data_IF_971673340301
#
_entry.id   IF_971673340301
#
_cell.length_a   1.000
_cell.length_b   1.000
_cell.length_c   1.000
_cell.angle_alpha   90.00
_cell.angle_beta   90.00
_cell.angle_gamma   90.00
#
_symmetry.space_group_name_H-M   'P 1'
#
loop_
_entity.id
_entity.type
_entity.pdbx_description
1 polymer ?
#
# COMPACT_ATOMS: atom_id res chain seq x y z
N UNK A 1 14.67 -40.63 34.82
CA UNK A 1 13.29 -40.30 35.32
C UNK A 1 12.56 -40.23 35.06
N UNK A 2 12.05 -41.09 34.20
CA UNK A 2 10.45 -40.86 32.78
C UNK A 2 9.59 -41.46 33.65
N UNK A 3 9.34 -42.50 34.86
CA UNK A 3 8.32 -43.20 34.92
C UNK A 3 7.56 -42.61 36.03
N UNK A 4 8.15 -41.97 36.82
CA UNK A 4 7.51 -40.77 37.63
C UNK A 4 6.49 -39.72 37.79
N UNK A 5 6.11 -39.51 36.06
CA UNK A 5 5.56 -37.94 35.71
C UNK A 5 4.53 -38.74 35.05
N UNK A 6 3.23 -37.54 35.56
CA UNK A 6 1.74 -37.69 35.08
C UNK A 6 2.15 -37.57 33.60
N UNK A 7 1.19 -38.52 33.03
CA UNK A 7 1.29 -38.11 31.88
C UNK A 7 -0.46 -37.79 31.11
N UNK A 8 -1.00 -36.88 31.87
CA UNK A 8 -2.15 -36.33 31.42
C UNK A 8 -2.14 -34.67 31.86
N UNK A 9 -1.22 -34.56 31.85
CA UNK A 9 -0.68 -32.76 32.51
C UNK A 9 -0.17 -32.05 31.38
N UNK A 10 -1.20 -31.38 30.92
CA UNK A 10 -1.47 -30.81 29.44
C UNK A 10 -0.69 -29.26 29.71
N UNK A 11 -0.54 -28.83 30.85
CA UNK A 11 0.01 -27.86 31.00
C UNK A 11 1.97 -27.82 31.07
N UNK A 12 2.59 -28.94 31.14
CA UNK A 12 3.64 -29.97 30.99
C UNK A 12 4.46 -29.45 29.98
N UNK A 13 5.37 -28.46 30.10
CA UNK A 13 6.58 -28.13 28.71
C UNK A 13 7.20 -29.33 28.47
N UNK A 14 7.00 -30.10 27.74
CA UNK A 14 8.26 -31.61 27.35
C UNK A 14 9.25 -30.82 26.64
N UNK A 15 9.46 -29.43 25.99
CA UNK A 15 10.59 -29.42 25.20
C UNK A 15 11.45 -27.51 26.00
N UNK A 16 12.74 -27.24 26.36
CA UNK A 16 13.11 -25.94 26.82
C UNK A 16 13.45 -25.53 24.71
N UNK A 17 12.92 -24.82 24.34
CA UNK A 17 13.04 -23.80 22.99
C UNK A 17 11.83 -24.12 22.19
N UNK A 18 12.40 -23.51 20.93
CA UNK A 18 10.65 -23.48 19.96
C UNK A 18 10.90 -25.35 19.71
N UNK A 19 9.74 -24.99 18.52
CA UNK A 19 9.49 -26.76 18.29
C UNK A 19 10.67 -26.95 17.55
N UNK A 20 10.82 -25.92 16.83
CA UNK A 20 12.36 -26.26 15.71
C UNK A 20 13.55 -26.93 16.69
N UNK A 21 13.94 -26.97 17.72
CA UNK A 21 14.91 -26.84 18.56
C UNK A 21 16.11 -25.92 18.44
N UNK A 22 15.80 -24.84 18.16
CA UNK A 22 17.20 -23.95 17.58
C UNK A 22 17.43 -22.87 18.34
N UNK A 23 16.05 -22.12 18.64
CA UNK A 23 16.10 -21.14 19.09
C UNK A 23 15.30 -21.27 20.85
N UNK A 24 15.79 -20.57 21.73
CA UNK A 24 15.27 -20.11 23.40
C UNK A 24 13.86 -20.74 23.27
N UNK A 25 12.97 -19.76 22.59
CA UNK A 25 11.56 -20.15 22.76
C UNK A 25 11.00 -19.45 21.39
N UNK A 26 9.38 -20.16 21.41
CA UNK A 26 9.09 -19.97 20.07
C UNK A 26 8.46 -18.77 19.73
N UNK A 27 8.63 -17.58 20.83
CA UNK A 27 9.03 -16.19 20.05
C UNK A 27 10.11 -15.56 19.52
N UNK A 28 11.21 -16.13 20.10
CA UNK A 28 12.45 -16.05 19.48
C UNK A 28 12.61 -16.53 17.95
N UNK A 29 12.42 -17.71 17.82
CA UNK A 29 11.91 -18.77 16.59
C UNK A 29 10.95 -17.31 15.84
N UNK A 30 9.77 -17.01 15.94
CA UNK A 30 9.25 -16.64 15.30
C UNK A 30 9.99 -14.86 14.55
N UNK A 31 10.29 -14.64 16.06
CA UNK A 31 11.34 -13.36 15.16
C UNK A 31 12.81 -13.41 14.25
N UNK A 32 13.39 -14.83 14.14
CA UNK A 32 14.36 -14.77 13.51
C UNK A 32 13.42 -15.51 12.19
N UNK A 33 12.33 -16.10 12.12
CA UNK A 33 11.94 -16.25 10.87
C UNK A 33 11.65 -15.10 10.21
N UNK A 34 11.01 -13.88 11.12
CA UNK A 34 10.79 -12.55 10.56
C UNK A 34 11.68 -11.68 10.17
N UNK A 35 13.27 -12.25 11.00
CA UNK A 35 14.08 -10.93 10.53
C UNK A 35 14.88 -11.78 9.26
N UNK A 36 14.66 -13.10 8.95
CA UNK A 36 15.15 -14.12 7.37
C UNK A 36 14.54 -13.70 6.66
N UNK A 37 12.97 -13.74 6.83
CA UNK A 37 11.77 -12.84 5.86
C UNK A 37 12.08 -11.57 5.62
N UNK A 38 12.72 -10.73 6.46
CA UNK A 38 13.10 -9.43 6.11
C UNK A 38 14.27 -9.29 5.28
N UNK A 39 15.62 -10.15 5.39
CA UNK A 39 16.35 -10.20 4.72
C UNK A 39 16.35 -10.72 3.35
N UNK A 40 15.70 -12.24 3.23
CA UNK A 40 15.21 -12.39 1.89
C UNK A 40 14.65 -11.89 0.87
N UNK A 41 13.71 -10.77 1.70
CA UNK A 41 12.83 -9.62 0.51
C UNK A 41 14.21 -8.35 0.26
N UNK A 42 15.38 -8.40 0.91
CA UNK A 42 16.55 -6.97 0.36
C UNK A 42 16.82 -7.62 -1.04
N UNK A 43 16.99 -8.95 -1.60
CA UNK A 43 17.53 -9.30 -2.70
C UNK A 43 16.59 -9.08 -3.83
N UNK A 44 17.03 -8.80 -4.77
CA UNK A 44 16.29 -8.98 -6.40
C UNK A 44 15.32 -10.20 -6.09
N UNK A 45 16.49 -11.84 -6.66
CA UNK A 45 16.27 -12.54 -6.43
C UNK A 45 14.94 -13.34 -5.40
N UNK A 46 14.91 -13.13 -4.53
CA UNK A 46 13.96 -13.30 -3.09
C UNK A 46 12.81 -12.08 -2.67
N UNK A 47 13.11 -11.00 -3.97
CA UNK A 47 11.47 -10.24 -3.92
C UNK A 47 11.13 -10.77 -5.60
N UNK A 48 11.41 -11.77 -6.56
CA UNK A 48 11.04 -12.36 -7.29
C UNK A 48 10.12 -13.92 -6.95
N UNK A 49 10.74 -14.18 -6.20
CA UNK A 49 10.60 -15.76 -5.41
C UNK A 49 8.95 -15.40 -4.71
N UNK A 50 9.19 -14.58 -3.70
CA UNK A 50 8.00 -14.02 -3.39
C UNK A 50 6.96 -13.31 -3.91
N UNK A 51 6.85 -12.81 -5.10
CA UNK A 51 5.91 -12.57 -5.78
C UNK A 51 5.04 -13.84 -6.50
N UNK A 52 6.02 -14.88 -7.03
CA UNK A 52 5.46 -16.17 -7.42
C UNK A 52 4.53 -16.93 -6.25
N UNK A 53 5.53 -16.90 -5.47
CA UNK A 53 4.92 -17.41 -4.30
C UNK A 53 3.14 -16.80 -4.05
N UNK A 54 3.21 -15.38 -3.74
CA UNK A 54 2.25 -15.42 -3.32
C UNK A 54 1.07 -14.95 -4.70
N UNK A 55 1.69 -14.57 -5.81
CA UNK A 55 0.69 -15.38 -7.20
C UNK A 55 -0.17 -16.49 -6.81
N UNK A 56 0.61 -17.60 -6.78
CA UNK A 56 0.41 -19.16 -6.53
C UNK A 56 -0.67 -19.23 -5.18
N UNK A 57 -0.40 -18.61 -3.83
CA UNK A 57 -1.02 -18.80 -3.21
C UNK A 57 -2.39 -18.02 -3.10
N UNK A 58 -1.96 -17.21 -4.09
CA UNK A 58 -4.11 -16.22 -4.09
C UNK A 58 -4.67 -17.41 -5.21
N UNK A 59 -3.66 -18.10 -6.06
CA UNK A 59 -4.46 -18.97 -7.34
C UNK A 59 -5.05 -19.73 -6.34
N UNK A 60 -4.61 -20.32 -5.52
CA UNK A 60 -5.10 -22.02 -4.92
C UNK A 60 -6.08 -21.69 -3.97
N UNK A 61 -5.87 -20.23 -3.13
CA UNK A 61 -6.51 -19.71 -2.13
C UNK A 61 -6.91 -18.77 -2.58
N UNK A 62 -8.27 -18.04 -3.17
CA UNK A 62 -8.56 -16.66 -3.65
C UNK A 62 -8.90 -16.04 -2.16
N UNK A 63 -9.57 -16.59 -1.37
CA UNK A 63 -10.20 -15.72 -0.39
C UNK A 63 -9.08 -15.89 0.84
N UNK A 64 -8.87 -14.60 1.35
CA UNK A 64 -7.98 -13.90 2.35
C UNK A 64 -8.04 -15.24 3.85
N UNK A 65 -9.37 -15.33 4.17
CA UNK A 65 -9.82 -15.99 5.06
C UNK A 65 -9.24 -17.57 5.33
N UNK A 66 -9.64 -18.17 4.05
CA UNK A 66 -9.21 -19.55 3.74
C UNK A 66 -7.67 -19.83 3.99
N UNK A 67 -7.06 -18.59 3.25
CA UNK A 67 -5.37 -18.90 3.22
C UNK A 67 -5.32 -18.72 4.73
N UNK A 68 -5.46 -17.42 5.52
CA UNK A 68 -5.35 -17.34 6.46
C UNK A 68 -5.16 -18.80 7.38
N UNK A 69 -6.20 -18.91 7.48
CA UNK A 69 -6.78 -20.32 7.87
C UNK A 69 -6.08 -21.84 7.59
N UNK A 70 -5.87 -21.88 6.54
CA UNK A 70 -4.79 -22.92 5.94
C UNK A 70 -3.90 -22.72 6.41
N UNK A 71 -2.85 -21.93 6.35
CA UNK A 71 -1.71 -21.75 6.36
C UNK A 71 -1.47 -21.53 8.32
N UNK A 72 -2.34 -20.90 8.96
CA UNK A 72 -2.77 -21.50 10.59
C UNK A 72 -2.86 -22.78 10.55
N UNK A 73 -3.18 -23.82 10.38
CA UNK A 73 -3.37 -25.45 10.62
C UNK A 73 -2.62 -26.27 10.03
N UNK A 74 -1.47 -25.84 8.62
CA UNK A 74 -0.69 -26.75 8.20
C UNK A 74 0.82 -25.65 8.71
N UNK A 75 0.87 -25.00 8.87
CA UNK A 75 2.41 -24.21 8.89
C UNK A 75 2.67 -23.51 7.52
N UNK A 76 3.53 -22.58 7.73
CA UNK A 76 3.79 -21.74 6.39
C UNK A 76 4.93 -22.73 6.05
N UNK A 77 6.00 -23.49 6.50
CA UNK A 77 7.12 -24.21 5.67
C UNK A 77 6.34 -25.25 5.20
N UNK A 78 5.49 -26.12 5.94
CA UNK A 78 4.53 -27.30 5.28
C UNK A 78 3.62 -27.30 3.96
N UNK A 79 3.09 -25.66 4.08
CA UNK A 79 2.28 -25.54 2.91
C UNK A 79 3.43 -25.00 1.84
N UNK A 80 4.43 -24.16 2.06
CA UNK A 80 5.52 -24.12 1.08
C UNK A 80 5.62 -25.60 0.09
N UNK A 81 6.31 -26.32 1.37
CA UNK A 81 6.84 -27.75 1.03
C UNK A 81 5.93 -28.07 -0.62
N UNK A 82 4.50 -28.35 0.46
CA UNK A 82 3.61 -28.97 -0.06
C UNK A 82 2.81 -27.89 -1.62
N UNK A 83 3.16 -26.85 -1.34
CA UNK A 83 2.93 -26.47 -2.98
C UNK A 83 4.03 -26.07 -4.23
N UNK A 84 5.35 -26.48 -3.61
CA UNK A 84 6.87 -26.61 -4.13
C UNK A 84 6.92 -28.38 -4.67
N UNK A 85 5.89 -29.15 -4.16
CA UNK A 85 5.63 -30.10 -4.68
C UNK A 85 5.06 -30.78 -6.14
N UNK A 86 3.81 -29.97 -5.97
CA UNK A 86 2.62 -29.41 -7.14
C UNK A 86 3.20 -28.26 -8.38
N UNK A 87 3.89 -27.73 -7.86
CA UNK A 87 4.05 -26.37 -8.55
C UNK A 87 5.81 -26.09 -8.53
N UNK A 88 5.95 -26.05 -9.68
CA UNK A 88 7.75 -26.09 -9.82
C UNK A 88 8.18 -24.37 -9.69
N UNK A 89 7.81 -23.54 -8.07
CA UNK A 89 8.09 -22.36 -8.02
C UNK A 89 9.52 -21.94 -8.30
N UNK A 90 10.57 -23.02 -8.16
CA UNK A 90 12.11 -22.03 -8.64
C UNK A 90 11.65 -21.87 -10.33
N UNK A 91 11.51 -22.52 -11.16
CA UNK A 91 11.84 -22.60 -12.38
C UNK A 91 10.35 -21.37 -12.38
N UNK A 92 9.06 -21.37 -11.90
CA UNK A 92 8.08 -20.32 -12.28
C UNK A 92 9.05 -19.06 -11.71
N UNK A 93 9.68 -18.81 -11.02
CA UNK A 93 10.76 -17.71 -10.09
C UNK A 93 11.58 -17.01 -11.40
N UNK A 94 12.58 -18.55 -11.87
CA UNK A 94 13.47 -17.76 -12.87
C UNK A 94 12.75 -17.35 -14.09
N UNK A 95 11.30 -17.77 -14.36
CA UNK A 95 10.67 -17.62 -16.06
C UNK A 95 10.35 -16.09 -15.57
N UNK A 96 9.54 -15.76 -14.41
CA UNK A 96 8.99 -14.41 -13.95
C UNK A 96 10.38 -13.33 -14.14
N UNK A 97 11.49 -14.05 -13.43
CA UNK A 97 12.67 -13.00 -13.53
C UNK A 97 12.72 -12.13 -14.89
N UNK A 98 12.85 -13.39 -16.03
CA UNK A 98 12.93 -13.22 -17.54
C UNK A 98 11.56 -12.79 -18.10
N UNK A 99 10.53 -12.12 -17.56
CA UNK A 99 9.85 -11.63 -17.90
C UNK A 99 9.88 -10.70 -18.72
N UNK A 100 8.82 -10.29 -19.95
CA UNK A 100 9.05 -9.12 -20.36
C UNK A 100 7.88 -8.35 -20.02
N UNK A 101 7.01 -7.42 -20.26
CA UNK A 101 5.89 -6.66 -19.55
C UNK A 101 5.40 -6.77 -20.79
N UNK A 102 3.89 -7.26 -20.36
CA UNK A 102 2.87 -7.69 -21.04
C UNK A 102 2.09 -6.22 -21.89
N UNK A 103 2.19 -4.73 -21.53
CA UNK A 103 2.04 -3.61 -22.32
C UNK A 103 3.26 -3.13 -22.24
N UNK A 104 3.93 -2.88 -22.98
CA UNK A 104 5.09 -1.51 -23.01
C UNK A 104 4.66 0.03 -23.42
N UNK A 105 3.94 0.22 -24.01
CA UNK A 105 3.26 1.56 -24.44
C UNK A 105 2.28 2.05 -23.01
N UNK A 106 2.56 2.71 -22.23
CA UNK A 106 1.56 3.09 -20.75
C UNK A 106 1.54 4.00 -20.98
N UNK A 107 0.43 4.91 -20.60
CA UNK A 107 0.03 6.49 -20.53
C UNK A 107 -0.50 6.78 -18.68
N UNK A 108 0.37 7.51 -18.12
CA UNK A 108 0.41 7.71 -16.71
C UNK A 108 0.04 9.28 -16.80
N UNK A 109 -1.13 9.40 -15.90
CA UNK A 109 -2.06 10.92 -15.83
C UNK A 109 -1.32 11.52 -14.55
N UNK A 110 -1.07 12.76 -14.55
CA UNK A 110 -0.23 13.68 -13.59
C UNK A 110 -1.20 15.04 -13.47
N UNK A 111 -0.86 15.15 -11.98
CA UNK A 111 -0.74 17.10 -11.58
C UNK A 111 0.65 17.56 -11.37
N UNK A 112 0.91 18.41 -11.96
CA UNK A 112 2.48 19.35 -11.69
C UNK A 112 2.45 19.50 -10.60
N UNK A 113 2.74 18.80 -9.53
CA UNK A 113 2.89 19.42 -8.00
C UNK A 113 3.93 18.60 -8.02
N UNK A 114 5.33 18.85 -6.22
CA UNK A 114 6.55 18.57 -6.48
C UNK A 114 5.79 16.68 -6.21
N UNK A 115 4.78 16.32 -6.09
CA UNK A 115 5.06 14.64 -5.30
C UNK A 115 4.67 14.07 -6.53
N UNK A 116 4.42 14.78 -7.61
CA UNK A 116 4.93 13.93 -9.05
C UNK A 116 5.90 13.30 -9.41
N UNK A 117 7.25 13.71 -9.16
CA UNK A 117 8.86 14.38 -9.39
C UNK A 117 9.00 12.95 -9.39
N UNK A 118 8.91 11.56 -8.90
CA UNK A 118 9.00 10.02 -9.36
C UNK A 118 8.46 10.02 -10.63
N UNK A 119 7.43 10.31 -10.98
CA UNK A 119 6.46 9.97 -12.17
C UNK A 119 6.78 10.28 -13.51
N UNK A 120 7.68 12.05 -12.73
CA UNK A 120 7.98 12.95 -14.53
C UNK A 120 9.65 12.37 -14.51
N UNK A 121 10.64 12.51 -13.14
CA UNK A 121 11.74 12.06 -13.79
C UNK A 121 12.10 10.68 -14.22
N UNK A 122 11.18 9.79 -13.74
CA UNK A 122 11.69 8.17 -14.23
C UNK A 122 11.65 8.75 -15.54
N UNK A 123 11.33 9.08 -16.76
CA UNK A 123 11.51 9.25 -18.53
C UNK A 123 12.80 9.69 -18.76
N UNK A 124 13.22 10.94 -18.22
CA UNK A 124 14.04 11.23 -18.55
C UNK A 124 15.19 11.05 -17.69
N UNK A 125 15.61 10.44 -16.83
CA UNK A 125 16.58 9.42 -16.40
C UNK A 125 16.96 7.80 -16.54
N UNK A 126 15.57 7.46 -17.44
CA UNK A 126 15.93 6.26 -18.46
C UNK A 126 15.22 5.11 -17.14
N UNK A 127 14.63 5.34 -16.42
CA UNK A 127 14.19 4.48 -15.14
C UNK A 127 12.80 3.30 -16.39
N UNK A 128 12.27 3.98 -16.43
CA UNK A 128 11.31 3.54 -17.72
C UNK A 128 11.26 2.83 -18.82
N UNK A 129 12.80 3.20 -19.42
CA UNK A 129 12.95 2.28 -20.68
C UNK A 129 14.03 1.10 -19.79
N UNK A 130 14.52 0.98 -19.05
CA UNK A 130 15.53 0.29 -17.82
C UNK A 130 14.41 -1.35 -17.99
N UNK A 131 13.20 -0.89 -17.62
CA UNK A 131 12.50 -1.62 -17.58
C UNK A 131 11.64 -1.92 -18.67
N UNK A 132 11.82 -1.78 -20.15
CA UNK A 132 11.39 -2.28 -21.30
C UNK A 132 9.57 -1.53 -21.30
N UNK A 133 9.83 -0.48 -20.72
CA UNK A 133 8.42 0.31 -20.89
C UNK A 133 8.43 1.58 -21.36
N UNK A 134 7.68 2.07 -22.22
CA UNK A 134 7.46 3.41 -23.34
C UNK A 134 6.68 4.32 -22.70
N UNK A 135 6.51 4.97 -21.79
CA UNK A 135 5.89 5.53 -21.08
C UNK A 135 5.63 7.47 -21.52
N UNK A 136 4.04 7.46 -21.68
CA UNK A 136 3.36 8.79 -21.77
C UNK A 136 3.26 9.17 -20.17
N UNK A 137 4.03 10.13 -20.38
CA UNK A 137 3.48 10.98 -18.83
C UNK A 137 2.33 12.36 -19.41
N UNK A 138 1.35 12.06 -18.45
CA UNK A 138 0.39 13.35 -19.02
C UNK A 138 0.23 14.25 -18.20
N UNK A 139 0.13 15.64 -18.51
CA UNK A 139 0.02 16.18 -17.76
C UNK A 139 -1.95 16.64 -17.76
N UNK A 140 -2.36 16.98 -16.39
CA UNK A 140 -4.23 16.68 -16.49
C UNK A 140 -4.69 18.02 -15.59
N UNK A 141 -5.68 18.29 -16.04
CA UNK A 141 -6.16 19.55 -14.89
C UNK A 141 -6.38 19.69 -13.77
N UNK A 142 -6.58 18.52 -13.09
CA UNK A 142 -7.33 18.33 -11.57
C UNK A 142 -7.58 16.71 -11.35
N UNK A 143 -7.95 16.41 -9.93
CA UNK A 143 -7.92 15.48 -9.20
C UNK A 143 -9.16 14.53 -10.18
N UNK A 144 -10.50 15.33 -9.89
CA UNK A 144 -11.51 14.89 -11.06
C UNK A 144 -11.63 14.18 -12.12
N UNK A 145 -10.47 14.88 -12.76
CA UNK A 145 -10.37 14.17 -14.63
C UNK A 145 -9.13 13.37 -14.18
N UNK A 146 -8.05 13.12 -13.21
CA UNK A 146 -7.52 11.89 -13.02
C UNK A 146 -8.11 10.51 -12.57
N UNK A 147 -8.86 11.21 -11.85
CA UNK A 147 -10.51 9.97 -11.42
C UNK A 147 -10.88 9.21 -12.49
N UNK A 148 -11.43 10.41 -13.32
CA UNK A 148 -12.73 10.04 -14.69
C UNK A 148 -11.82 9.37 -15.59
N UNK A 149 -10.86 9.74 -16.14
CA UNK A 149 -9.91 8.79 -16.83
C UNK A 149 -9.09 7.72 -16.65
N UNK A 150 -8.71 8.08 -15.64
CA UNK A 150 -8.54 6.56 -15.09
C UNK A 150 -9.29 5.04 -14.59
N UNK A 151 -10.66 5.59 -14.62
CA UNK A 151 -11.62 4.75 -14.44
C UNK A 151 -11.94 4.62 -15.40
N UNK A 152 -12.15 5.75 -16.86
CA UNK A 152 -12.17 5.14 -18.26
C UNK A 152 -11.06 4.48 -18.78
N UNK A 153 -10.07 4.11 -18.76
CA UNK A 153 -8.66 3.23 -19.12
C UNK A 153 -8.47 4.18 -20.03
N UNK A 154 -7.86 5.68 -19.94
CA UNK A 154 -7.39 6.50 -20.74
C UNK A 154 -6.36 6.48 -19.97
N UNK A 155 -6.20 6.33 -19.20
CA UNK A 155 -4.50 5.95 -18.52
C UNK A 155 -4.05 4.72 -17.78
N UNK A 156 -3.32 4.30 -18.36
CA UNK A 156 -2.42 2.76 -17.30
C UNK A 156 -2.34 2.86 -16.12
N UNK A 157 -1.83 4.45 -15.32
CA UNK A 157 -1.94 4.51 -14.03
C UNK A 157 -1.82 5.83 -14.17
N UNK A 158 -2.17 6.40 -12.87
CA UNK A 158 -1.96 8.11 -12.51
C UNK A 158 -1.48 7.96 -10.80
N UNK A 159 -0.60 9.01 -10.95
CA UNK A 159 -0.71 10.24 -9.81
C UNK A 159 -2.20 10.66 -9.33
N UNK A 160 -1.78 9.80 -7.94
CA UNK A 160 -3.58 9.83 -6.88
C UNK A 160 -3.11 10.37 -5.54
N UNK A 161 -3.97 11.13 -5.43
CA UNK A 161 -4.27 11.54 -3.41
C UNK A 161 -4.57 9.78 -3.03
N UNK A 162 -3.93 9.53 -2.06
CA UNK A 162 -3.25 8.39 -1.24
C UNK A 162 -5.30 8.13 -1.39
N UNK A 163 -6.25 8.79 -0.49
CA UNK A 163 -8.03 8.37 -0.37
C UNK A 163 -8.13 8.28 -1.89
N UNK A 164 -7.87 8.60 -3.08
CA UNK A 164 -8.74 8.32 -3.87
C UNK A 164 -9.14 6.98 -4.74
N UNK A 165 -8.21 6.12 -4.49
CA UNK A 165 -8.00 4.61 -4.73
C UNK A 165 -8.45 4.15 -3.97
N UNK A 166 -8.99 3.88 -2.63
CA UNK A 166 -9.86 3.80 -1.65
C UNK A 166 -11.40 4.07 -2.04
N UNK A 167 -11.32 5.45 -1.84
CA UNK A 167 -12.87 6.12 -2.73
C UNK A 167 -13.48 5.28 -4.13
N UNK A 168 -12.60 5.09 -5.16
CA UNK A 168 -13.25 4.24 -6.26
C UNK A 168 -13.38 2.63 -5.25
N UNK A 169 -12.56 2.14 -5.08
CA UNK A 169 -12.78 0.91 -4.66
C UNK A 169 -14.00 0.81 -3.74
N UNK A 170 -14.65 1.67 -3.43
CA UNK A 170 -15.66 1.15 -2.22
C UNK A 170 -17.06 2.03 -3.03
N UNK A 171 -16.84 2.74 -4.28
CA UNK A 171 -17.84 3.43 -4.89
C UNK A 171 -18.41 5.06 -4.57
N UNK A 172 -17.47 5.64 -3.44
CA UNK A 172 -17.87 7.15 -2.54
C UNK A 172 -17.51 8.18 -4.18
N UNK A 173 -18.57 8.45 -4.50
CA UNK A 173 -18.23 9.42 -5.81
C UNK A 173 -18.13 8.90 -6.89
N UNK A 174 -18.25 7.64 -7.39
CA UNK A 174 -17.78 6.53 -8.85
C UNK A 174 -19.18 5.61 -8.49
N UNK A 175 -19.13 4.57 -9.42
CA UNK A 175 -19.29 3.26 -9.24
C UNK A 175 -18.44 2.76 -8.35
N UNK A 176 -18.19 1.74 -7.47
CA UNK A 176 -17.46 0.61 -6.92
C UNK A 176 -16.14 -0.03 -7.95
N UNK A 177 -15.28 0.32 -8.42
CA UNK A 177 -14.09 -0.46 -8.78
C UNK A 177 -12.85 -0.83 -8.03
N UNK A 178 -12.98 -2.12 -8.03
CA UNK A 178 -11.94 -2.30 -7.35
C UNK A 178 -9.83 -1.35 -8.16
N UNK A 179 -9.11 -1.13 -7.14
CA UNK A 179 -8.02 -0.10 -7.56
C UNK A 179 -7.38 -0.45 -6.67
N UNK A 180 -6.04 -0.55 -7.18
CA UNK A 180 -4.58 -0.61 -6.49
C UNK A 180 -3.73 0.80 -6.55
N UNK A 181 -2.76 0.59 -5.51
CA UNK A 181 -1.90 1.63 -4.75
C UNK A 181 -1.10 0.91 -4.99
N UNK A 182 -0.33 0.56 -5.80
CA UNK A 182 1.17 -0.09 -5.64
C UNK A 182 2.13 0.93 -4.92
N UNK A 183 2.35 2.17 -4.89
CA UNK A 183 3.16 2.64 -4.29
C UNK A 183 2.42 4.17 -3.69
N UNK A 184 3.36 4.37 -2.73
CA UNK A 184 3.58 5.63 -2.80
C UNK A 184 4.69 6.77 -2.50
N UNK A 185 4.41 7.52 -3.24
CA UNK A 185 5.45 8.64 -3.94
C UNK A 185 6.06 9.43 -3.25
N UNK A 186 5.29 10.29 -2.07
CA UNK A 186 6.07 10.91 -1.06
C UNK A 186 5.30 10.73 0.02
N UNK A 187 5.51 11.43 1.59
CA UNK A 187 5.30 11.51 2.47
C UNK A 187 5.21 13.12 2.76
N UNK A 188 4.51 13.87 3.60
CA UNK A 188 4.91 15.24 3.58
C UNK A 188 4.74 16.04 3.03
N UNK A 189 5.36 17.58 2.92
CA UNK A 189 5.19 18.40 1.23
C UNK A 189 4.08 19.04 1.79
N UNK A 190 2.73 19.18 2.59
CA UNK A 190 1.79 19.76 2.51
C UNK A 190 1.79 20.53 3.70
N UNK A 191 0.86 22.02 3.28
CA UNK A 191 0.75 23.01 4.13
C UNK A 191 -0.92 23.34 4.25
N UNK A 192 -1.52 23.58 5.85
CA UNK A 192 -2.36 24.73 5.69
C UNK A 192 -1.79 25.87 6.01
N UNK A 193 -2.26 27.26 4.68
CA UNK A 193 -1.79 28.16 5.03
C UNK A 193 -3.31 29.08 5.08
N UNK A 194 -3.36 30.23 5.39
CA UNK A 194 -4.00 31.16 5.55
C UNK A 194 -3.24 32.58 4.52
N UNK A 195 -4.26 33.58 4.18
CA UNK A 195 -4.40 35.00 3.10
C UNK A 195 -3.62 35.74 4.43
N UNK A 196 -2.89 36.45 3.54
CA UNK A 196 -2.21 37.31 4.45
C UNK A 196 -2.80 38.55 5.37
N UNK A 197 -4.04 38.57 5.06
CA UNK A 197 -4.94 39.32 5.61
C UNK A 197 -5.60 38.76 7.50
N UNK A 198 -4.91 37.18 7.54
CA UNK A 198 -5.17 36.30 8.95
C UNK A 198 -4.12 36.46 9.27
N UNK A 199 -3.03 36.92 9.11
CA UNK A 199 -1.67 36.85 9.89
C UNK A 199 -1.56 36.43 11.39
N UNK A 200 -2.68 37.54 11.49
CA UNK A 200 -2.38 37.23 13.21
C UNK A 200 -3.43 36.44 13.70
N UNK A 201 -4.81 35.66 12.44
CA UNK A 201 -5.20 34.62 13.36
C UNK A 201 -4.60 33.45 13.34
N UNK A 202 -3.13 32.88 13.93
CA UNK A 202 -2.79 31.65 14.02
C UNK A 202 -3.49 30.94 14.64
N UNK A 203 -4.38 30.76 15.90
CA UNK A 203 -4.99 30.02 16.77
C UNK A 203 -6.50 29.17 15.80
N UNK A 204 -5.89 28.49 15.33
CA UNK A 204 -7.30 27.51 14.50
C UNK A 204 -8.84 28.18 15.60
N UNK A 205 -8.53 27.86 16.64
CA UNK A 205 -10.04 28.10 17.54
C UNK A 205 -10.66 29.69 17.27
N UNK A 206 -10.02 30.70 16.73
CA UNK A 206 -10.33 31.65 15.76
C UNK A 206 -10.66 31.48 14.30
N UNK A 207 -10.68 30.47 13.68
CA UNK A 207 -11.34 30.02 12.42
C UNK A 207 -12.71 29.78 12.18
N UNK A 208 -13.82 30.10 13.06
CA UNK A 208 -15.25 29.89 13.03
C UNK A 208 -15.54 30.82 11.61
N UNK A 209 -15.98 30.37 10.55
CA UNK A 209 -16.52 31.05 9.50
C UNK A 209 -15.68 31.32 8.65
N UNK A 210 -14.61 30.60 8.91
CA UNK A 210 -13.54 30.36 7.47
C UNK A 210 -13.73 29.83 6.31
N UNK A 211 -13.57 29.75 5.17
CA UNK A 211 -13.37 29.12 3.93
C UNK A 211 -11.78 29.15 3.67
N UNK A 212 -11.77 27.80 3.17
CA UNK A 212 -10.80 26.97 3.25
C UNK A 212 -10.81 25.85 1.94
N UNK A 213 -10.27 26.24 0.63
CA UNK A 213 -9.83 24.95 -0.64
C UNK A 213 -9.03 23.78 0.20
N UNK A 214 -9.76 22.73 -0.51
CA UNK A 214 -8.75 21.50 -0.86
C UNK A 214 -9.24 21.09 -2.05
N UNK A 215 -7.78 20.35 -2.35
CA UNK A 215 -7.53 19.81 -3.72
C UNK A 215 -8.66 18.75 -4.15
N UNK A 216 -9.24 18.02 -3.15
CA UNK A 216 -10.22 16.90 -3.87
C UNK A 216 -10.98 16.89 -1.89
N UNK A 217 -12.16 16.29 -2.47
CA UNK A 217 -13.44 15.75 -1.21
C UNK A 217 -12.64 14.66 -0.66
N UNK A 218 -11.86 13.49 -1.71
CA UNK A 218 -11.32 12.08 -1.69
C UNK A 218 -9.63 12.60 -1.34
N UNK A 219 -9.21 13.41 -0.37
CA UNK A 219 -7.78 14.00 -0.67
C UNK A 219 -7.21 14.05 0.97
N UNK A 220 -6.23 13.68 0.94
CA UNK A 220 -5.22 13.57 2.17
C UNK A 220 -5.43 15.07 3.24
N UNK A 221 -5.16 16.15 2.09
CA UNK A 221 -5.58 17.68 2.27
C UNK A 221 -6.90 18.16 3.23
N UNK A 222 -7.73 17.07 2.91
CA UNK A 222 -9.11 17.61 3.49
C UNK A 222 -9.38 16.85 5.12
N UNK A 223 -8.72 15.23 4.51
CA UNK A 223 -8.75 15.05 6.27
C UNK A 223 -7.47 15.42 7.01
N UNK A 224 -6.35 15.94 6.54
CA UNK A 224 -5.52 16.49 7.66
C UNK A 224 -6.17 17.88 8.38
N UNK A 225 -7.07 18.56 7.08
CA UNK A 225 -7.94 20.35 7.83
C UNK A 225 -8.59 19.92 8.73
N UNK A 226 -9.43 18.76 7.91
CA UNK A 226 -10.40 18.20 9.42
C UNK A 226 -10.86 17.69 10.75
N UNK A 227 -9.06 17.18 10.57
CA UNK A 227 -8.34 16.67 11.87
C UNK A 227 -7.65 17.57 12.72
N UNK A 228 -7.33 18.94 11.92
CA UNK A 228 -6.57 19.74 12.77
C UNK A 228 -7.67 20.69 13.08
N UNK A 229 -8.82 21.05 12.55
CA UNK A 229 -9.86 21.49 12.84
C UNK A 229 -10.48 21.28 14.29
N UNK A 230 -10.93 19.69 13.92
CA UNK A 230 -11.42 18.93 14.90
C UNK A 230 -10.38 19.07 16.47
N UNK A 231 -9.55 18.37 16.66
CA UNK A 231 -8.37 19.05 17.60
C UNK A 231 -8.71 20.29 18.08
N UNK A 232 -9.13 21.33 17.59
CA UNK A 232 -9.17 22.71 18.03
C UNK A 232 -10.04 22.98 18.51
N UNK A 233 -11.15 21.95 18.43
CA UNK A 233 -13.07 22.64 18.65
C UNK A 233 -13.76 22.80 17.98
N UNK A 234 -13.57 23.05 16.38
CA UNK A 234 -14.03 23.68 15.57
C UNK A 234 -14.80 22.05 14.76
N UNK A 235 -15.66 22.50 14.23
CA UNK A 235 -16.84 21.30 13.75
C UNK A 235 -16.57 21.63 12.23
N UNK A 236 -15.69 20.87 11.44
CA UNK A 236 -15.20 21.08 10.05
C UNK A 236 -16.49 21.18 8.98
N UNK A 237 -17.42 20.11 9.53
CA UNK A 237 -18.54 20.67 8.64
C UNK A 237 -19.63 21.39 9.15
N UNK A 238 -19.71 22.21 10.16
CA UNK A 238 -20.55 23.36 10.40
C UNK A 238 -19.99 24.44 11.14
N UNK A 239 -19.56 24.30 11.11
CA UNK A 239 -17.94 25.89 11.87
C UNK A 239 -17.23 26.34 10.91
N UNK A 240 -16.80 25.73 9.34
CA UNK A 240 -16.40 26.29 8.53
C UNK A 240 -16.94 26.33 7.54
N UNK A 241 -16.38 26.32 6.60
CA UNK A 241 -16.69 25.78 5.00
C UNK A 241 -15.47 25.30 4.14
N UNK A 242 -15.48 24.11 3.57
CA UNK A 242 -14.41 23.32 2.74
C UNK A 242 -14.93 22.75 1.58
N UNK A 243 -14.33 23.88 0.62
CA UNK A 243 -14.33 23.44 -1.01
C UNK A 243 -13.85 22.78 -1.51
N UNK A 244 -13.60 21.98 -2.79
CA UNK A 244 -12.97 21.65 -3.77
C UNK A 244 -12.10 22.85 -4.25
N UNK A 245 -10.88 22.81 -4.70
CA UNK A 245 -10.59 23.50 -5.82
C UNK A 245 -8.86 23.15 -6.74
N UNK A 246 -8.91 23.26 -7.71
CA UNK A 246 -8.02 22.21 -8.39
C UNK A 246 -6.39 23.01 -7.89
N UNK A 247 -5.64 22.34 -7.35
CA UNK A 247 -4.00 23.12 -7.59
C UNK A 247 -3.71 24.19 -9.06
N UNK A 248 -3.32 25.38 -8.30
CA UNK A 248 -2.71 26.06 -9.76
C UNK A 248 -1.61 25.36 -10.67
#
# INVERSE_FOLDING_TARGET
MALFKNPFDADRRIRRGCDCGRHESQSAHERAIRAEAVEISATEDGRYQRVVENAVMRALFPQDAQRRFFLKQVGASTALAAISSLFPLAAATEAFAQAVPEKKDLKVGFIPITCATPIIMASPMGFYAKHGLNVEVIKTAGWAVIRDKTINKEYDAAHMLSPMPLAISIGAGSNPIPYTMPAVENINGQAITLAMKHKDKRDPKSWKGFKFAVPFDYSMHNYLLRYYLAENGIDPDTDVQIRAVPPP
#
